data_IF_963397492083
#
_entry.id   IF_963397492083
#
_cell.length_a   1.000
_cell.length_b   1.000
_cell.length_c   1.000
_cell.angle_alpha   90.00
_cell.angle_beta   90.00
_cell.angle_gamma   90.00
#
_symmetry.space_group_name_H-M   'P 1'
#
loop_
_entity.id
_entity.type
_entity.pdbx_description
1 polymer ?
#
# COMPACT_ATOMS: atom_id res chain seq x y z
N UNK A 1 24.75 27.07 32.02
CA UNK A 1 25.73 25.95 31.27
C UNK A 1 27.27 26.15 31.56
N UNK A 2 27.62 24.45 31.99
CA UNK A 2 28.83 24.18 32.85
C UNK A 2 29.90 24.33 31.89
N UNK A 3 31.04 25.04 31.70
CA UNK A 3 32.33 25.03 30.81
C UNK A 3 32.30 23.81 30.63
N UNK A 4 32.73 23.03 31.33
CA UNK A 4 33.12 21.65 31.39
C UNK A 4 32.34 20.42 30.42
N UNK A 5 31.03 20.93 30.42
CA UNK A 5 30.04 20.19 29.70
C UNK A 5 30.24 20.51 28.25
N UNK A 6 30.79 21.65 27.84
CA UNK A 6 31.00 21.96 26.09
C UNK A 6 32.15 21.29 25.91
N UNK A 7 32.96 21.25 26.70
CA UNK A 7 34.67 20.83 26.05
C UNK A 7 34.04 19.15 26.39
N UNK A 8 33.25 18.62 27.18
CA UNK A 8 32.88 17.25 27.02
C UNK A 8 32.46 16.38 25.73
N UNK A 9 31.62 17.23 25.34
CA UNK A 9 30.45 17.33 24.63
C UNK A 9 31.74 17.75 23.03
N UNK A 10 32.49 18.12 23.24
CA UNK A 10 33.87 18.83 22.09
C UNK A 10 34.48 17.23 21.54
N UNK A 11 35.27 17.07 22.80
CA UNK A 11 36.38 15.82 23.36
C UNK A 11 35.67 14.38 22.24
N UNK A 12 33.94 14.30 22.99
CA UNK A 12 33.61 13.11 22.52
C UNK A 12 33.36 13.27 21.28
N UNK A 13 32.65 14.39 20.19
CA UNK A 13 32.63 14.48 19.26
C UNK A 13 33.79 14.44 18.28
N UNK A 14 35.09 14.80 18.57
CA UNK A 14 36.71 14.67 17.99
C UNK A 14 37.06 13.45 17.89
N UNK A 15 36.97 12.58 19.01
CA UNK A 15 36.93 11.23 19.62
C UNK A 15 36.06 10.02 19.04
N UNK A 16 34.84 10.31 18.41
CA UNK A 16 33.85 9.77 17.75
C UNK A 16 34.29 9.30 16.84
N UNK A 17 35.00 9.33 15.67
CA UNK A 17 35.33 8.39 14.43
C UNK A 17 36.63 7.46 14.69
N UNK A 18 37.33 8.24 15.99
CA UNK A 18 38.89 7.62 15.94
C UNK A 18 38.66 6.46 17.19
N UNK A 19 38.18 6.77 17.86
CA UNK A 19 37.96 5.75 19.41
C UNK A 19 36.67 5.88 19.86
N UNK A 20 35.71 5.15 19.84
CA UNK A 20 34.08 5.30 20.31
C UNK A 20 34.84 4.76 21.92
N UNK A 21 35.30 4.36 22.32
CA UNK A 21 35.63 3.88 23.77
C UNK A 21 36.10 4.88 24.48
N UNK A 22 36.99 6.29 23.89
CA UNK A 22 37.28 7.26 24.49
C UNK A 22 35.56 8.40 24.16
N UNK A 23 35.54 8.06 23.52
CA UNK A 23 34.46 8.80 23.34
C UNK A 23 33.00 8.77 24.21
N UNK A 24 33.00 7.47 24.73
CA UNK A 24 32.08 7.04 25.41
C UNK A 24 32.25 7.34 26.45
N UNK A 25 33.87 7.15 26.90
CA UNK A 25 34.32 7.69 28.72
C UNK A 25 33.94 9.53 28.84
N UNK A 26 34.28 9.95 27.75
CA UNK A 26 33.60 11.54 27.77
C UNK A 26 32.18 11.76 27.97
N UNK A 27 31.42 11.07 27.05
CA UNK A 27 30.07 11.50 27.52
C UNK A 27 29.26 10.83 28.69
N UNK A 28 30.03 9.55 29.39
CA UNK A 28 29.74 8.78 30.69
C UNK A 28 29.74 9.94 31.73
N UNK A 29 31.11 11.15 31.50
CA UNK A 29 31.59 11.68 32.12
C UNK A 29 30.48 13.37 32.36
N UNK A 30 29.31 13.47 31.54
CA UNK A 30 28.84 14.29 31.51
C UNK A 30 28.15 14.66 32.68
N UNK A 31 27.42 15.95 33.34
CA UNK A 31 26.92 16.42 34.63
C UNK A 31 25.40 16.15 34.41
N UNK A 32 25.37 16.28 33.02
CA UNK A 32 23.75 16.20 32.69
C UNK A 32 23.42 15.04 31.50
N UNK A 33 22.84 13.86 31.57
CA UNK A 33 22.94 12.37 30.92
C UNK A 33 22.53 12.95 29.67
N UNK A 34 21.82 13.45 29.45
CA UNK A 34 20.56 14.22 27.99
C UNK A 34 21.01 15.10 27.18
N UNK A 35 22.38 15.80 27.94
CA UNK A 35 23.40 16.60 26.91
C UNK A 35 23.80 15.94 25.67
N UNK A 36 24.12 14.44 25.93
CA UNK A 36 24.61 13.68 25.07
C UNK A 36 24.08 13.64 23.29
N UNK A 37 22.88 13.37 23.71
CA UNK A 37 22.02 13.71 22.44
C UNK A 37 22.98 14.92 21.25
N UNK A 38 23.01 15.97 22.15
CA UNK A 38 23.94 16.96 20.95
C UNK A 38 25.14 16.37 20.75
N UNK A 39 25.72 15.61 21.01
CA UNK A 39 27.07 15.00 20.30
C UNK A 39 26.54 13.86 19.63
N UNK A 40 25.14 12.89 19.50
CA UNK A 40 24.92 12.00 18.53
C UNK A 40 24.19 12.38 17.68
N UNK A 41 23.53 13.30 17.70
CA UNK A 41 23.01 13.85 16.75
C UNK A 41 23.54 14.92 15.62
N UNK A 42 25.04 14.94 16.08
CA UNK A 42 26.12 15.88 15.09
C UNK A 42 26.70 14.61 14.46
N UNK A 43 26.64 13.26 14.56
CA UNK A 43 27.23 12.21 14.24
C UNK A 43 27.19 11.41 13.13
N UNK A 44 27.11 11.13 11.80
CA UNK A 44 26.49 10.46 11.30
C UNK A 44 25.34 8.75 11.31
N UNK A 45 24.54 8.96 10.69
CA UNK A 45 23.45 7.86 11.38
C UNK A 45 24.21 6.87 10.69
N UNK A 46 25.10 6.19 10.94
CA UNK A 46 26.00 5.00 11.03
C UNK A 46 25.35 3.96 12.08
N UNK A 47 24.97 2.97 11.60
CA UNK A 47 25.02 1.58 12.35
C UNK A 47 25.48 1.46 13.71
N UNK A 48 27.00 1.80 13.97
CA UNK A 48 28.07 1.87 14.78
C UNK A 48 27.29 3.47 15.93
N UNK A 49 26.99 4.26 15.55
CA UNK A 49 26.92 5.37 15.94
C UNK A 49 25.27 5.27 17.09
N UNK A 50 24.27 4.76 16.25
CA UNK A 50 23.35 4.02 17.06
C UNK A 50 23.15 3.03 18.27
N UNK A 51 24.27 2.22 17.46
CA UNK A 51 24.04 1.08 18.45
C UNK A 51 24.88 1.86 20.23
N UNK A 52 26.40 2.89 19.90
CA UNK A 52 26.78 3.29 20.65
C UNK A 52 25.88 4.04 21.69
N UNK A 53 25.04 4.90 21.13
CA UNK A 53 24.10 5.85 21.81
C UNK A 53 22.74 4.50 22.23
N UNK A 54 22.19 3.71 22.05
CA UNK A 54 21.60 2.84 22.68
C UNK A 54 21.76 2.02 23.83
N UNK A 55 23.60 2.01 23.65
CA UNK A 55 24.59 1.52 24.72
C UNK A 55 24.41 2.65 25.62
N UNK A 56 24.82 3.53 25.08
CA UNK A 56 25.14 4.80 26.18
C UNK A 56 23.62 4.82 27.15
N UNK A 57 22.61 5.16 26.64
CA UNK A 57 21.07 4.85 27.56
C UNK A 57 21.11 3.89 28.20
N UNK A 58 21.34 3.05 27.89
CA UNK A 58 21.01 1.26 28.77
C UNK A 58 21.82 1.41 29.78
N UNK A 59 23.16 1.97 29.51
CA UNK A 59 24.11 2.01 30.65
C UNK A 59 23.72 2.81 31.79
N UNK A 60 23.14 4.00 31.48
CA UNK A 60 22.64 5.20 32.33
C UNK A 60 21.32 4.71 33.23
N UNK A 61 20.21 3.71 32.41
CA UNK A 61 19.36 3.55 32.76
C UNK A 61 19.37 2.24 33.84
N UNK A 62 20.35 1.41 33.34
CA UNK A 62 20.63 0.48 34.38
C UNK A 62 21.46 1.12 35.42
N UNK A 63 22.41 2.20 35.43
CA UNK A 63 23.64 2.53 36.83
C UNK A 63 21.92 3.10 37.79
N UNK A 64 21.45 3.79 37.43
CA UNK A 64 20.20 4.46 38.14
C UNK A 64 19.18 3.64 38.36
N UNK A 65 18.72 2.24 37.75
CA UNK A 65 18.20 1.19 38.54
C UNK A 65 18.70 0.34 39.42
N UNK A 66 19.57 -0.19 39.23
CA UNK A 66 21.11 -0.59 40.13
C UNK A 66 22.41 0.02 40.40
N UNK A 67 22.52 1.16 40.98
CA UNK A 67 23.91 1.76 41.41
C UNK A 67 25.49 0.61 41.50
N UNK A 68 25.72 0.79 40.56
CA UNK A 68 26.78 0.26 40.05
C UNK A 68 28.29 0.08 41.41
N UNK A 69 28.17 0.97 41.92
CA UNK A 69 29.43 1.35 42.95
C UNK A 69 29.54 0.72 44.06
N UNK A 70 28.67 -0.55 44.18
CA UNK A 70 28.69 -1.50 45.57
C UNK A 70 29.37 -2.81 45.42
N UNK A 71 30.52 -2.78 44.24
CA UNK A 71 31.52 -4.08 44.28
C UNK A 71 32.05 -3.75 43.46
N UNK A 72 33.20 -4.39 43.84
CA UNK A 72 34.59 -4.38 43.22
C UNK A 72 34.95 -4.61 41.50
N UNK A 73 33.78 -5.37 41.34
CA UNK A 73 33.43 -6.32 39.67
C UNK A 73 32.18 -6.00 39.74
N UNK A 74 31.42 -5.00 38.72
CA UNK A 74 29.68 -4.67 38.98
C UNK A 74 29.81 -5.82 37.53
N UNK A 75 28.97 -7.10 36.97
CA UNK A 75 28.81 -7.43 36.07
C UNK A 75 28.15 -6.79 34.84
N UNK A 76 27.81 -5.85 34.79
CA UNK A 76 27.87 -4.85 34.12
C UNK A 76 28.88 -4.49 33.03
N UNK A 77 30.10 -4.17 33.96
CA UNK A 77 31.07 -4.55 33.07
C UNK A 77 32.03 -6.11 32.34
N UNK A 78 31.29 -6.56 32.34
CA UNK A 78 31.56 -8.03 32.01
C UNK A 78 30.71 -8.74 30.72
N UNK A 79 29.38 -7.21 30.83
CA UNK A 79 27.91 -7.61 29.88
C UNK A 79 28.48 -7.13 28.59
N UNK A 80 28.37 -8.36 27.53
CA UNK A 80 28.05 -7.62 26.25
C UNK A 80 27.10 -6.97 25.75
N UNK A 81 27.87 -5.41 24.96
CA UNK A 81 26.92 -4.23 24.52
C UNK A 81 25.82 -4.93 24.55
N UNK A 82 25.59 -5.79 23.36
CA UNK A 82 24.10 -6.36 22.70
C UNK A 82 22.98 -6.89 23.95
N UNK A 83 23.79 -7.73 24.77
CA UNK A 83 23.11 -8.49 26.17
C UNK A 83 22.42 -7.48 27.08
N UNK A 84 23.39 -6.71 27.36
CA UNK A 84 22.62 -5.16 28.10
C UNK A 84 21.55 -4.14 27.15
N UNK A 85 21.49 -3.81 26.41
CA UNK A 85 20.82 -3.14 25.82
C UNK A 85 19.78 -4.15 25.65
N UNK A 86 19.39 -5.45 25.56
CA UNK A 86 18.80 -6.58 24.84
C UNK A 86 17.48 -6.28 26.77
N UNK A 87 18.82 -6.70 27.83
CA UNK A 87 18.16 -6.85 29.29
C UNK A 87 17.49 -5.48 29.39
N UNK A 88 17.80 -4.13 29.22
CA UNK A 88 17.30 -2.86 29.71
C UNK A 88 16.01 -2.78 28.78
N UNK A 89 16.58 -2.98 28.00
CA UNK A 89 15.04 -3.04 26.91
C UNK A 89 13.95 -3.72 27.03
N UNK A 90 14.10 -4.84 27.32
CA UNK A 90 13.06 -5.66 28.04
C UNK A 90 12.38 -5.33 29.31
N UNK A 91 13.05 -4.94 30.29
CA UNK A 91 13.00 -4.94 31.75
C UNK A 91 12.07 -3.46 31.59
N UNK A 92 12.61 -2.42 30.76
CA UNK A 92 11.65 -1.38 30.84
C UNK A 92 10.28 -0.85 30.29
N UNK A 93 10.31 -2.23 29.01
CA UNK A 93 9.30 -2.38 28.39
C UNK A 93 7.88 -3.45 29.35
N UNK A 94 8.21 -4.32 30.48
CA UNK A 94 8.07 -5.14 30.89
C UNK A 94 7.19 -4.47 32.25
N UNK A 95 7.54 -3.16 32.67
CA UNK A 95 7.28 -2.43 33.90
C UNK A 95 6.85 -0.85 33.63
N UNK A 96 5.91 -0.18 34.54
CA UNK A 96 5.53 1.05 34.57
C UNK A 96 6.09 2.00 35.31
N UNK A 97 5.39 2.84 35.38
CA UNK A 97 5.47 3.69 36.61
C UNK A 97 7.08 4.72 36.97
N UNK A 98 7.91 4.50 35.89
CA UNK A 98 9.25 4.88 36.15
C UNK A 98 9.63 6.41 36.69
N UNK A 99 10.49 6.56 37.65
CA UNK A 99 10.90 8.24 38.01
C UNK A 99 10.99 9.09 36.78
N UNK A 100 10.43 9.78 36.45
CA UNK A 100 10.49 10.98 35.53
C UNK A 100 11.96 11.14 34.60
N UNK A 101 13.02 10.79 35.36
CA UNK A 101 14.90 11.18 35.10
C UNK A 101 14.44 9.74 34.46
N UNK A 102 14.49 8.98 35.07
CA UNK A 102 14.70 7.04 34.54
C UNK A 102 13.61 7.48 32.84
N UNK A 103 12.42 7.93 32.92
CA UNK A 103 11.28 8.29 32.10
C UNK A 103 12.12 8.32 30.42
N UNK A 104 12.63 9.61 30.41
CA UNK A 104 13.47 10.54 29.69
C UNK A 104 14.19 9.89 28.78
N UNK A 105 15.20 8.77 30.11
CA UNK A 105 16.06 8.21 29.33
C UNK A 105 15.68 6.94 28.57
N UNK A 106 14.67 6.25 29.55
CA UNK A 106 13.75 5.29 28.24
C UNK A 106 13.36 5.69 26.87
N UNK A 107 13.04 6.64 26.49
CA UNK A 107 12.59 7.47 25.25
C UNK A 107 13.55 8.15 24.54
N UNK A 108 14.35 8.34 24.85
CA UNK A 108 15.90 8.13 24.51
C UNK A 108 16.50 6.71 23.49
N UNK A 109 16.63 5.98 24.83
CA UNK A 109 17.02 4.60 24.24
C UNK A 109 15.81 3.88 23.15
N UNK A 110 14.55 4.30 23.22
CA UNK A 110 13.55 3.90 22.55
C UNK A 110 13.86 4.62 20.87
N UNK A 111 13.91 5.69 21.30
CA UNK A 111 14.40 6.87 19.59
C UNK A 111 15.31 5.82 19.01
N UNK A 112 16.78 5.81 19.89
CA UNK A 112 17.41 5.27 18.92
C UNK A 112 17.71 3.44 18.53
N UNK A 113 16.60 3.00 19.45
CA UNK A 113 16.53 1.53 18.90
C UNK A 113 15.41 1.28 17.56
N UNK A 114 14.62 2.49 17.32
CA UNK A 114 13.52 2.85 16.47
C UNK A 114 14.65 2.99 15.65
N UNK A 115 15.42 3.86 15.15
CA UNK A 115 16.45 4.60 14.52
C UNK A 115 17.67 3.33 13.93
N UNK A 116 17.76 3.00 14.80
CA UNK A 116 18.82 1.74 14.43
C UNK A 116 17.76 0.71 13.92
N UNK A 117 16.74 0.47 13.98
CA UNK A 117 15.91 -0.89 13.07
C UNK A 117 15.51 -0.47 11.90
N UNK A 118 15.18 0.83 11.72
CA UNK A 118 14.92 2.10 10.37
C UNK A 118 16.19 1.03 9.45
N UNK A 119 17.15 1.86 10.15
CA UNK A 119 18.36 1.83 9.21
C UNK A 119 18.65 0.58 8.54
N UNK A 120 18.31 -0.31 9.84
CA UNK A 120 18.25 -2.02 9.28
C UNK A 120 17.62 -2.39 8.26
N UNK A 121 16.36 -1.96 8.45
CA UNK A 121 15.22 -1.79 7.13
C UNK A 121 15.74 -1.67 6.10
N UNK A 122 15.87 -0.41 6.19
CA UNK A 122 16.30 0.48 4.74
C UNK A 122 17.46 -0.11 4.07
N UNK A 123 18.81 -0.86 4.99
CA UNK A 123 19.53 -2.06 4.47
C UNK A 123 19.14 -2.97 3.46
N UNK A 124 17.96 -3.84 4.18
CA UNK A 124 17.50 -5.00 3.28
C UNK A 124 16.56 -4.74 2.41
N UNK A 125 16.11 -3.12 2.31
CA UNK A 125 15.44 -2.94 1.24
C UNK A 125 16.33 -2.44 0.10
N UNK A 126 17.31 -2.03 0.30
CA UNK A 126 18.46 -1.62 -0.87
C UNK A 126 19.22 -3.31 -1.41
N UNK A 127 19.16 -4.14 -0.42
CA UNK A 127 19.78 -5.54 -0.56
C UNK A 127 18.69 -5.94 -1.62
N UNK A 128 16.91 -5.91 -1.82
CA UNK A 128 16.25 -6.43 -2.46
C UNK A 128 16.39 -5.86 -4.24
N UNK A 129 17.17 -4.68 -4.15
CA UNK A 129 17.29 -4.10 -5.22
C UNK A 129 16.44 -2.69 -5.56
N UNK A 130 16.13 -2.68 -4.58
CA UNK A 130 14.36 -1.87 -4.82
C UNK A 130 14.60 -0.44 -5.05
N UNK A 131 16.11 0.31 -5.09
CA UNK A 131 16.68 1.40 -4.97
C UNK A 131 16.28 2.47 -4.20
N UNK A 132 16.08 1.96 -2.91
CA UNK A 132 15.44 2.56 -1.34
C UNK A 132 17.01 3.60 -1.08
N UNK A 133 16.43 4.91 -0.77
CA UNK A 133 17.27 6.05 -0.24
C UNK A 133 17.63 5.81 1.18
N UNK A 134 18.25 5.33 1.76
CA UNK A 134 18.32 4.92 3.17
C UNK A 134 18.25 5.83 4.45
N UNK A 135 18.61 7.44 3.79
CA UNK A 135 18.47 8.45 4.64
C UNK A 135 17.49 8.88 4.81
N UNK A 136 16.44 8.98 3.48
CA UNK A 136 15.42 9.31 3.48
C UNK A 136 14.17 8.25 3.94
N UNK A 137 14.61 7.45 3.67
CA UNK A 137 13.39 5.95 4.16
C UNK A 137 13.44 6.22 5.93
N UNK A 138 14.83 6.74 6.57
CA UNK A 138 14.86 6.34 7.61
C UNK A 138 14.08 7.68 8.86
N UNK A 139 14.29 8.90 7.81
CA UNK A 139 13.87 10.08 8.52
C UNK A 139 12.53 10.76 8.07
N UNK A 140 11.87 10.26 6.74
CA UNK A 140 10.87 11.03 5.92
C UNK A 140 9.40 9.79 6.19
N UNK A 141 8.41 10.38 7.06
CA UNK A 141 7.66 9.46 7.27
C UNK A 141 6.83 9.30 6.32
N UNK A 142 6.62 10.00 5.17
CA UNK A 142 5.95 9.99 3.70
C UNK A 142 6.15 9.32 2.62
N UNK A 143 7.44 9.84 2.46
CA UNK A 143 8.52 8.76 2.08
C UNK A 143 8.35 7.26 2.21
N UNK A 144 8.75 7.30 3.57
CA UNK A 144 8.76 5.93 4.37
C UNK A 144 7.21 4.77 3.63
N UNK A 145 6.05 5.85 4.01
CA UNK A 145 4.78 5.08 3.38
C UNK A 145 4.91 4.85 2.22
N UNK A 146 5.02 5.55 1.24
CA UNK A 146 5.38 5.69 -0.44
C UNK A 146 6.21 4.55 -0.54
N UNK A 147 7.27 4.28 0.00
CA UNK A 147 7.87 3.10 -0.05
C UNK A 147 7.64 1.82 -0.03
N UNK A 148 6.89 1.90 1.32
CA UNK A 148 6.47 0.41 1.53
C UNK A 148 5.24 -0.25 0.41
N UNK A 149 4.47 1.27 0.39
CA UNK A 149 3.29 1.39 -0.60
C UNK A 149 3.83 0.09 -1.94
N UNK A 150 5.34 1.00 -2.89
CA UNK A 150 5.16 0.67 -3.81
C UNK A 150 5.74 -0.73 -3.82
N UNK A 151 6.18 -1.43 -2.37
CA UNK A 151 6.59 -2.71 -2.14
C UNK A 151 5.81 -3.62 -2.37
N UNK A 152 4.52 -3.41 -2.30
CA UNK A 152 3.10 -4.09 -2.27
C UNK A 152 2.81 -4.59 -3.36
N UNK A 153 3.15 -3.34 -4.56
CA UNK A 153 3.22 -3.46 -6.27
C UNK A 153 4.25 -4.79 -6.55
N UNK A 154 4.03 -6.32 -6.54
CA UNK A 154 4.54 -7.34 -6.32
C UNK A 154 3.58 -8.07 -6.41
N UNK A 155 4.38 -9.34 -7.53
CA UNK A 155 3.52 -11.05 -7.60
C UNK A 155 4.34 -11.65 -7.42
N UNK A 156 5.64 -11.38 -6.20
CA UNK A 156 6.53 -12.18 -5.25
C UNK A 156 6.00 -12.44 -3.67
N UNK A 157 5.70 -13.11 -3.15
CA UNK A 157 4.96 -13.60 -2.07
C UNK A 157 5.77 -13.32 -0.76
N UNK A 158 7.29 -13.49 -1.38
CA UNK A 158 8.28 -12.98 0.04
C UNK A 158 8.20 -11.52 -0.07
N UNK A 159 8.25 -10.64 -1.00
CA UNK A 159 8.48 -9.35 -0.98
C UNK A 159 7.04 -9.15 -0.52
N UNK A 160 6.05 -9.55 -0.62
CA UNK A 160 4.35 -9.17 -0.25
C UNK A 160 4.53 -9.45 1.21
N UNK A 161 5.01 -10.47 1.56
CA UNK A 161 5.33 -10.80 3.16
C UNK A 161 6.13 -9.41 3.73
N UNK A 162 7.06 -9.53 3.49
CA UNK A 162 7.96 -8.30 3.53
C UNK A 162 7.37 -6.84 4.04
N UNK A 163 6.25 -6.49 2.59
CA UNK A 163 5.93 -5.44 3.08
C UNK A 163 4.82 -5.49 4.10
N UNK A 164 3.89 -6.33 4.09
CA UNK A 164 3.10 -6.27 5.61
C UNK A 164 3.43 -6.04 6.46
N UNK A 165 5.20 -6.19 7.10
CA UNK A 165 5.56 -6.59 8.17
C UNK A 165 5.78 -5.28 8.42
N UNK A 166 6.61 -4.56 7.29
CA UNK A 166 6.83 -2.76 7.08
C UNK A 166 5.02 -1.76 7.84
N UNK A 167 4.61 -2.47 6.86
CA UNK A 167 3.49 -1.79 7.08
C UNK A 167 2.71 -1.69 8.02
N UNK A 168 2.82 -2.84 9.27
CA UNK A 168 2.49 -3.33 10.60
C UNK A 168 3.26 -2.80 11.66
N UNK A 169 4.34 -2.63 11.08
CA UNK A 169 5.66 -2.21 12.12
C UNK A 169 5.05 -0.45 11.89
N UNK A 170 4.92 0.31 10.97
CA UNK A 170 5.15 1.71 10.75
C UNK A 170 3.77 1.87 10.67
N UNK A 171 2.56 1.29 10.98
CA UNK A 171 1.48 1.35 11.51
C UNK A 171 0.78 2.24 9.90
N UNK A 172 0.90 1.51 9.15
CA UNK A 172 0.52 1.86 7.77
C UNK A 172 -1.05 1.53 7.67
N UNK A 173 -2.01 1.67 7.22
CA UNK A 173 -3.29 1.17 7.26
C UNK A 173 -3.32 -0.20 6.33
N UNK A 174 -3.73 -0.92 6.86
CA UNK A 174 -3.86 -3.24 5.78
C UNK A 174 -4.44 -2.42 4.36
N UNK A 175 -6.25 -1.35 4.76
CA UNK A 175 -6.11 -0.98 3.64
C UNK A 175 -6.14 -0.31 2.47
N UNK A 176 -4.62 0.97 2.96
CA UNK A 176 -4.05 1.77 1.74
C UNK A 176 -2.97 0.54 1.08
N UNK A 177 -2.61 -0.58 2.15
CA UNK A 177 -1.69 -1.63 1.50
C UNK A 177 -2.51 -2.74 0.09
N UNK A 178 -3.55 -2.84 0.45
CA UNK A 178 -4.49 -3.95 0.13
C UNK A 178 -5.19 -3.45 -1.21
N UNK A 179 -5.75 -1.84 -1.18
CA UNK A 179 -6.16 -0.96 -2.36
C UNK A 179 -4.99 -0.59 -3.25
N UNK A 180 -3.53 -0.30 -2.84
CA UNK A 180 -2.42 -0.19 -4.03
C UNK A 180 -2.01 -1.45 -4.55
N UNK A 181 -2.12 -3.08 -4.12
CA UNK A 181 -1.86 -3.83 -4.75
C UNK A 181 -2.93 -4.45 -5.45
N UNK A 182 -4.10 -4.14 -5.24
CA UNK A 182 -5.59 -4.53 -6.26
C UNK A 182 -5.50 -3.31 -7.42
N UNK A 183 -5.07 -2.32 -7.07
CA UNK A 183 -4.53 -1.58 -8.21
C UNK A 183 -3.78 -1.98 -9.16
N UNK A 184 -2.64 -2.09 -8.62
CA UNK A 184 -1.16 -3.18 -9.16
C UNK A 184 -1.95 -4.15 -9.88
N UNK A 185 -2.17 -5.17 -9.60
CA UNK A 185 -3.10 -6.24 -10.07
C UNK A 185 -3.91 -5.82 -11.63
N UNK A 186 -4.50 -4.60 -11.43
CA UNK A 186 -5.45 -4.33 -12.30
C UNK A 186 -4.61 -3.54 -13.46
N UNK A 187 -3.88 -3.05 -13.32
CA UNK A 187 -2.72 -1.61 -13.90
C UNK A 187 -2.01 -3.08 -14.55
N UNK A 188 -0.54 -2.98 -13.48
CA UNK A 188 0.71 -3.26 -14.20
C UNK A 188 1.13 -4.38 -13.83
N UNK A 189 0.48 -5.68 -13.57
CA UNK A 189 0.82 -6.96 -13.21
C UNK A 189 1.29 -7.54 -14.13
N UNK A 190 0.41 -7.48 -15.24
CA UNK A 190 0.20 -8.25 -16.61
C UNK A 190 -0.55 -9.17 -16.67
N UNK A 191 -1.28 -9.92 -15.38
CA UNK A 191 -1.70 -10.99 -15.35
C UNK A 191 -3.16 -11.17 -15.95
N UNK A 192 -4.08 -12.45 -15.94
CA UNK A 192 -5.25 -13.04 -16.79
C UNK A 192 -6.17 -12.03 -15.33
N UNK A 193 -7.28 -12.08 -15.74
CA UNK A 193 -8.68 -11.45 -14.93
C UNK A 193 -8.61 -13.04 -13.98
N UNK A 194 -8.78 -13.99 -14.14
CA UNK A 194 -8.96 -15.52 -14.01
C UNK A 194 -7.56 -15.32 -12.37
N UNK A 195 -6.21 -14.95 -13.19
CA UNK A 195 -5.57 -15.42 -12.34
C UNK A 195 -5.08 -13.88 -10.89
N UNK A 196 -6.03 -12.88 -11.34
CA UNK A 196 -6.04 -11.68 -10.28
C UNK A 196 -7.13 -12.29 -9.25
N UNK A 197 -8.57 -12.54 -10.14
CA UNK A 197 -9.57 -13.43 -8.79
C UNK A 197 -8.66 -13.92 -7.54
N UNK A 198 -8.03 -15.51 -8.49
CA UNK A 198 -6.89 -16.09 -7.74
C UNK A 198 -6.45 -15.28 -6.37
N UNK A 199 -5.54 -14.48 -7.18
CA UNK A 199 -4.94 -13.56 -6.34
C UNK A 199 -5.26 -12.84 -5.36
N UNK A 200 -6.52 -12.31 -5.50
CA UNK A 200 -7.50 -11.30 -4.92
C UNK A 200 -8.19 -12.23 -3.71
N UNK A 201 -8.34 -13.35 -3.74
CA UNK A 201 -9.24 -14.46 -2.89
C UNK A 201 -7.80 -15.39 -2.18
N UNK A 202 -6.84 -15.92 -2.61
CA UNK A 202 -5.85 -16.10 -1.87
C UNK A 202 -4.84 -15.43 -0.97
N UNK A 203 -5.24 -13.86 -0.87
CA UNK A 203 -4.65 -13.02 0.15
C UNK A 203 -5.86 -12.09 0.82
N UNK A 204 -7.39 -13.11 0.86
CA UNK A 204 -8.36 -12.24 1.01
C UNK A 204 -8.28 -10.50 1.41
N UNK A 205 -8.11 -10.12 0.14
CA UNK A 205 -7.89 -8.61 0.26
C UNK A 205 -9.19 -7.51 0.50
N UNK A 206 -10.21 -8.88 0.15
CA UNK A 206 -11.62 -7.87 0.54
C UNK A 206 -12.31 -8.09 1.98
N UNK A 207 -11.57 -9.04 3.10
CA UNK A 207 -11.56 -9.20 4.59
C UNK A 207 -11.44 -7.00 4.86
N UNK A 208 -10.20 -6.35 4.68
CA UNK A 208 -10.02 -4.99 4.70
C UNK A 208 -10.61 -3.99 3.90
N UNK A 209 -11.06 -4.44 2.79
CA UNK A 209 -11.18 -3.39 1.32
C UNK A 209 -12.93 -2.94 1.76
N UNK A 210 -13.56 -3.66 2.00
CA UNK A 210 -15.11 -3.69 2.57
C UNK A 210 -15.31 -3.18 3.99
N UNK A 211 -14.25 -2.26 4.55
CA UNK A 211 -15.01 -1.75 5.65
C UNK A 211 -14.92 -0.34 5.15
N UNK A 212 -14.48 0.14 4.11
CA UNK A 212 -14.57 2.07 3.50
C UNK A 212 -15.24 2.01 2.30
N UNK A 213 -16.26 1.52 1.85
CA UNK A 213 -17.14 1.25 0.49
C UNK A 213 -16.88 2.47 -0.33
N UNK A 214 -17.10 4.02 0.21
CA UNK A 214 -17.08 5.38 -0.66
C UNK A 214 -15.39 5.27 -0.51
N UNK A 215 -14.46 5.34 -0.14
CA UNK A 215 -12.89 5.25 -0.67
C UNK A 215 -12.44 3.84 -1.74
N UNK A 216 -12.84 3.19 -1.42
CA UNK A 216 -12.97 1.79 -2.44
C UNK A 216 -13.44 2.30 -3.65
N UNK A 217 -14.68 2.36 -3.68
CA UNK A 217 -15.29 3.16 -5.20
C UNK A 217 -14.74 4.46 -5.63
N UNK A 218 -14.19 5.55 -5.23
CA UNK A 218 -13.57 6.94 -5.48
C UNK A 218 -12.44 5.95 -5.73
N UNK A 219 -11.26 5.31 -5.19
CA UNK A 219 -10.11 4.63 -6.06
C UNK A 219 -9.90 3.88 -7.29
N UNK A 220 -11.13 3.25 -7.22
CA UNK A 220 -11.67 2.02 -8.25
C UNK A 220 -12.12 2.64 -9.12
N UNK A 221 -13.04 3.94 -9.12
CA UNK A 221 -13.47 5.19 -10.62
C UNK A 221 -12.49 5.64 -11.19
N UNK A 222 -11.79 6.14 -10.52
CA UNK A 222 -10.20 6.86 -10.55
C UNK A 222 -9.54 6.24 -11.64
N UNK A 223 -8.63 5.23 -10.52
CA UNK A 223 -7.38 4.53 -10.74
C UNK A 223 -7.44 3.46 -11.91
N UNK A 224 -8.30 2.64 -11.27
CA UNK A 224 -8.75 1.34 -12.03
C UNK A 224 -9.43 1.52 -13.36
N UNK A 225 -10.58 1.76 -13.49
CA UNK A 225 -11.57 2.03 -14.42
C UNK A 225 -11.09 2.72 -15.59
N UNK A 226 -10.00 3.61 -15.54
CA UNK A 226 -9.52 3.95 -16.16
C UNK A 226 -8.06 3.48 -17.56
N UNK A 227 -7.95 2.33 -16.76
CA UNK A 227 -6.64 1.42 -17.64
C UNK A 227 -7.60 0.22 -18.08
N UNK A 228 -9.21 -0.03 -17.84
CA UNK A 228 -9.33 -1.06 -18.15
C UNK A 228 -10.35 -0.73 -19.30
N UNK A 229 -9.82 -2.00 -20.42
CA UNK A 229 -10.15 -1.70 -21.83
C UNK A 229 -11.83 -2.11 -21.97
N UNK A 230 -12.15 -1.30 -22.80
CA UNK A 230 -13.67 -0.56 -23.09
C UNK A 230 -14.87 -2.29 -23.65
N UNK A 231 -13.60 -3.26 -24.30
CA UNK A 231 -13.58 -4.54 -24.68
C UNK A 231 -13.72 -6.07 -24.08
N UNK A 232 -12.59 -5.68 -23.24
CA UNK A 232 -12.36 -6.43 -22.11
C UNK A 232 -13.60 -6.41 -20.97
N UNK A 233 -14.36 -7.35 -21.44
CA UNK A 233 -16.04 -7.41 -20.77
C UNK A 233 -15.89 -8.72 -19.97
N UNK A 234 -14.48 -9.51 -19.47
CA UNK A 234 -14.08 -10.49 -18.32
C UNK A 234 -13.45 -9.61 -17.50
N UNK A 235 -13.07 -8.31 -17.62
CA UNK A 235 -12.21 -7.23 -16.21
C UNK A 235 -13.52 -6.52 -16.22
N UNK A 236 -14.26 -5.97 -17.02
CA UNK A 236 -15.29 -5.27 -16.72
C UNK A 236 -16.07 -5.73 -16.02
N UNK A 237 -16.47 -7.21 -16.25
CA UNK A 237 -17.13 -8.12 -15.32
C UNK A 237 -16.57 -7.69 -13.99
N UNK A 238 -15.85 -8.57 -13.88
CA UNK A 238 -14.89 -8.94 -12.38
C UNK A 238 -15.20 -7.09 -11.74
N UNK A 239 -14.54 -6.34 -12.21
CA UNK A 239 -14.38 -5.02 -11.71
C UNK A 239 -15.81 -4.70 -11.18
N UNK A 240 -16.73 -4.42 -12.02
CA UNK A 240 -18.28 -4.32 -11.26
C UNK A 240 -18.25 -5.80 -10.34
N UNK A 241 -18.10 -6.71 -10.33
CA UNK A 241 -18.19 -7.62 -9.35
C UNK A 241 -17.54 -7.21 -8.06
N UNK A 242 -16.42 -7.12 -7.96
CA UNK A 242 -15.57 -5.93 -6.41
C UNK A 242 -16.37 -5.15 -5.93
N UNK A 243 -17.01 -4.09 -7.24
CA UNK A 243 -17.70 -2.91 -6.41
C UNK A 243 -19.11 -3.20 -6.11
N UNK A 244 -19.71 -4.22 -6.91
CA UNK A 244 -20.57 -4.78 -5.69
C UNK A 244 -20.79 -5.32 -4.36
N UNK A 245 -19.67 -6.78 -4.55
CA UNK A 245 -18.92 -7.03 -2.95
C UNK A 245 -19.03 -6.10 -1.99
N UNK A 246 -17.99 -5.00 -2.41
CA UNK A 246 -17.63 -3.53 -1.18
C UNK A 246 -18.97 -2.71 -1.39
N UNK A 247 -20.13 -3.17 -1.42
CA UNK A 247 -20.95 -2.44 -1.42
C UNK A 247 -21.15 -0.92 -1.72
N UNK A 248 -20.63 -0.99 -2.98
CA UNK A 248 -20.42 0.41 -3.69
C UNK A 248 -22.04 0.95 -4.39
N UNK A 249 -22.84 0.64 -4.24
CA UNK A 249 -24.05 0.90 -5.29
C UNK A 249 -24.55 2.13 -4.39
N UNK A 250 -24.52 2.61 -3.25
CA UNK A 250 -25.43 4.10 -2.96
C UNK A 250 -24.38 5.33 -3.16
N UNK A 251 -22.76 4.75 -3.83
CA UNK A 251 -21.76 5.85 -4.09
C UNK A 251 -21.83 5.88 -5.56
N UNK A 252 -22.23 5.02 -6.58
CA UNK A 252 -22.28 4.92 -7.96
C UNK A 252 -23.25 6.27 -8.44
N UNK A 253 -22.28 7.18 -8.96
CA UNK A 253 -23.00 8.63 -9.51
C UNK A 253 -24.10 7.85 -10.55
N UNK A 254 -23.61 6.91 -11.25
CA UNK A 254 -23.92 6.38 -12.97
C UNK A 254 -25.49 5.53 -12.54
N UNK A 255 -26.43 6.06 -13.80
CA UNK A 255 -27.47 5.47 -13.63
C UNK A 255 -28.01 3.90 -13.39
N UNK A 256 -26.72 3.43 -14.02
CA UNK A 256 -26.55 1.78 -13.71
C UNK A 256 -25.68 1.62 -12.58
N UNK A 257 -26.40 0.23 -11.94
CA UNK A 257 -25.77 0.41 -10.34
C UNK A 257 -24.80 -0.86 -11.21
N UNK A 258 -24.08 -1.22 -9.80
CA UNK A 258 -23.03 -2.31 -10.09
C UNK A 258 -23.77 -3.47 -10.10
N UNK A 259 -24.59 -3.81 -9.64
CA UNK A 259 -25.62 -5.36 -10.14
C UNK A 259 -26.00 -5.36 -11.23
N UNK A 260 -26.46 -4.06 -11.96
CA UNK A 260 -27.01 -4.04 -13.28
C UNK A 260 -25.82 -4.41 -14.06
N UNK A 261 -24.61 -3.44 -13.97
CA UNK A 261 -23.46 -3.48 -14.66
C UNK A 261 -23.03 -5.36 -15.32
N UNK A 262 -23.30 -6.12 -13.98
CA UNK A 262 -22.68 -7.95 -13.57
C UNK A 262 -24.22 -8.33 -14.63
N UNK A 263 -25.15 -8.06 -14.00
CA UNK A 263 -26.29 -8.72 -15.20
C UNK A 263 -26.32 -8.77 -17.08
N UNK A 264 -25.61 -6.97 -17.07
CA UNK A 264 -25.73 -6.63 -18.55
C UNK A 264 -24.44 -7.78 -19.32
N UNK A 265 -23.58 -7.34 -18.57
CA UNK A 265 -22.11 -8.15 -18.94
C UNK A 265 -22.01 -9.69 -19.11
N UNK A 266 -22.43 -10.34 -18.22
CA UNK A 266 -22.97 -11.62 -18.27
C UNK A 266 -23.55 -12.09 -19.25
N UNK A 267 -24.87 -11.34 -19.84
CA UNK A 267 -25.38 -11.66 -21.06
C UNK A 267 -25.15 -11.43 -22.43
N UNK A 268 -24.45 -9.99 -22.32
CA UNK A 268 -24.19 -9.66 -23.42
C UNK A 268 -22.93 -10.57 -23.77
N UNK A 269 -21.71 -10.84 -23.33
CA UNK A 269 -20.28 -11.55 -23.59
C UNK A 269 -20.59 -12.94 -24.11
N UNK A 270 -21.83 -13.29 -24.02
CA UNK A 270 -22.05 -14.58 -24.97
C UNK A 270 -22.77 -14.47 -25.58
N UNK A 271 -23.31 -13.65 -26.09
CA UNK A 271 -24.01 -13.19 -27.48
C UNK A 271 -23.14 -12.26 -28.53
N UNK A 272 -22.53 -11.31 -27.97
CA UNK A 272 -21.62 -10.37 -29.08
C UNK A 272 -19.94 -10.76 -28.40
N UNK A 273 -19.15 -10.17 -29.97
CA UNK A 273 -17.85 -10.34 -30.17
C UNK A 273 -17.21 -8.76 -30.42
N UNK A 274 -16.18 -8.89 -29.74
CA UNK A 274 -15.70 -7.14 -29.70
C UNK A 274 -16.94 -5.68 -29.37
N UNK A 275 -17.53 -6.04 -28.78
CA UNK A 275 -18.46 -5.29 -28.03
C UNK A 275 -17.62 -4.28 -27.16
N UNK A 276 -17.71 -2.87 -27.59
CA UNK A 276 -16.85 -1.91 -26.65
C UNK A 276 -17.71 -1.41 -25.26
N UNK A 277 -17.96 -2.10 -24.07
CA UNK A 277 -18.79 -1.75 -22.92
C UNK A 277 -18.65 -0.54 -22.76
N UNK A 278 -17.51 0.06 -22.47
CA UNK A 278 -17.77 1.42 -22.12
C UNK A 278 -17.92 2.34 -22.86
N UNK A 279 -18.01 2.15 -23.92
CA UNK A 279 -18.56 3.14 -24.71
C UNK A 279 -20.06 2.85 -25.03
N UNK A 280 -20.67 1.95 -24.79
CA UNK A 280 -22.45 1.66 -24.89
C UNK A 280 -22.92 1.90 -23.47
N UNK A 281 -22.12 2.01 -22.38
CA UNK A 281 -22.39 2.54 -20.82
C UNK A 281 -21.76 3.77 -20.50
N UNK A 282 -21.47 4.93 -21.63
CA UNK A 282 -21.09 5.86 -21.14
C UNK A 282 -22.26 7.13 -21.48
N UNK A 283 -22.54 8.15 -20.34
CA UNK A 283 -23.48 9.17 -19.84
C UNK A 283 -23.52 9.91 -21.25
N UNK A 284 -22.61 9.94 -22.13
CA UNK A 284 -22.54 11.17 -23.53
C UNK A 284 -22.84 10.09 -24.61
N UNK A 285 -22.87 9.28 -24.36
CA UNK A 285 -22.35 8.59 -25.82
C UNK A 285 -23.83 7.54 -26.17
N UNK A 286 -24.26 7.62 -27.18
CA UNK A 286 -25.64 7.00 -27.27
C UNK A 286 -25.28 5.31 -27.69
N UNK A 287 -25.82 4.52 -26.61
CA UNK A 287 -25.43 3.16 -25.94
C UNK A 287 -25.54 2.53 -28.04
N UNK A 288 -26.89 3.35 -28.88
CA UNK A 288 -26.90 2.53 -29.77
C UNK A 288 -25.61 2.37 -30.77
N UNK A 289 -24.86 3.14 -30.87
CA UNK A 289 -23.41 3.30 -31.77
C UNK A 289 -22.95 2.40 -31.35
N UNK A 290 -22.62 2.27 -30.20
CA UNK A 290 -21.40 1.12 -30.03
C UNK A 290 -22.48 0.00 -30.18
N UNK A 291 -23.51 -0.94 -30.10
CA UNK A 291 -24.07 -1.67 -30.67
C UNK A 291 -23.89 -1.79 -31.56
N UNK A 292 -24.45 -1.05 -32.61
CA UNK A 292 -24.42 -1.31 -34.49
C UNK A 292 -23.64 -2.11 -34.44
N UNK A 293 -21.80 -1.89 -34.75
CA UNK A 293 -21.24 -2.91 -35.16
C UNK A 293 -21.10 -4.34 -34.98
N UNK A 294 -21.54 -4.44 -33.60
CA UNK A 294 -21.45 -5.98 -33.43
C UNK A 294 -23.20 -6.94 -32.98
N UNK A 295 -23.83 -5.95 -33.66
CA UNK A 295 -25.66 -6.70 -33.63
C UNK A 295 -25.61 -7.15 -35.28
N UNK A 296 -26.09 -8.45 -34.97
CA UNK A 296 -26.80 -9.75 -36.08
C UNK A 296 -27.53 -9.94 -35.95
N UNK A 297 -28.19 -11.11 -36.85
CA UNK A 297 -29.54 -11.56 -36.58
C UNK A 297 -29.64 -13.07 -35.86
N UNK A 298 -28.19 -12.98 -35.03
CA UNK A 298 -28.53 -14.51 -34.38
C UNK A 298 -28.13 -13.80 -32.58
N UNK A 299 -28.18 -12.17 -32.62
CA UNK A 299 -28.17 -11.63 -31.31
C UNK A 299 -29.37 -10.15 -30.82
N UNK A 300 -29.81 -10.17 -31.90
CA UNK A 300 -30.20 -8.99 -32.25
C UNK A 300 -31.88 -9.24 -31.39
N UNK A 301 -32.41 -10.38 -31.02
CA UNK A 301 -33.23 -10.77 -30.54
C UNK A 301 -32.82 -10.46 -28.68
N UNK A 302 -32.14 -11.18 -28.26
CA UNK A 302 -31.38 -11.08 -27.21
C UNK A 302 -30.98 -10.03 -26.72
N UNK A 303 -30.41 -9.09 -27.14
CA UNK A 303 -29.96 -7.40 -26.92
C UNK A 303 -31.06 -6.74 -27.03
N UNK A 304 -32.19 -7.04 -27.88
CA UNK A 304 -33.16 -6.23 -27.52
C UNK A 304 -33.93 -5.87 -26.15
N UNK A 305 -34.14 -7.06 -25.96
CA UNK A 305 -34.38 -7.78 -24.79
C UNK A 305 -33.27 -6.47 -23.09
N UNK A 306 -32.46 -6.20 -23.50
CA UNK A 306 -31.60 -6.05 -22.12
C UNK A 306 -32.05 -4.02 -22.60
N UNK A 307 -32.32 -3.84 -23.88
CA UNK A 307 -32.82 -1.96 -23.99
C UNK A 307 -33.74 -1.42 -22.59
N UNK A 308 -34.18 -1.89 -22.05
CA UNK A 308 -34.44 -1.43 -20.77
C UNK A 308 -33.68 -1.03 -19.72
N UNK A 309 -32.61 -1.25 -19.90
CA UNK A 309 -31.10 -1.47 -18.58
C UNK A 309 -30.38 -0.01 -19.50
N UNK A 310 -30.15 0.05 -20.45
CA UNK A 310 -29.52 0.96 -20.98
C UNK A 310 -30.02 2.48 -21.08
N UNK A 311 -29.44 3.57 -20.48
CA UNK A 311 -29.71 4.27 -20.41
C UNK A 311 -29.46 5.58 -21.69
N UNK A 312 -30.32 6.33 -21.80
CA UNK A 312 -30.11 7.48 -22.81
C UNK A 312 -29.36 8.64 -22.86
N UNK A 313 -28.30 9.27 -23.45
CA UNK A 313 -28.16 10.99 -23.48
C UNK A 313 -29.22 11.30 -23.48
N UNK A 314 -29.32 12.70 -22.37
CA UNK A 314 -31.17 13.14 -22.24
C UNK A 314 -32.14 12.67 -21.60
N UNK A 315 -32.25 11.85 -21.30
CA UNK A 315 -32.56 10.92 -19.89
C UNK A 315 -33.59 9.13 -20.67
N UNK A 316 -34.50 8.90 -19.91
CA UNK A 316 -34.60 7.44 -20.86
C UNK A 316 -34.08 6.31 -20.77
N UNK A 317 -34.48 5.51 -21.70
CA UNK A 317 -33.96 4.27 -22.05
C UNK A 317 -34.35 3.83 -23.40
N UNK A 318 -33.17 3.12 -23.77
CA UNK A 318 -33.11 2.43 -24.70
C UNK A 318 -34.46 1.60 -25.13
N UNK A 319 -35.17 1.27 -26.17
CA UNK A 319 -36.35 0.87 -26.62
C UNK A 319 -35.52 -0.42 -27.43
N UNK A 320 -36.64 -1.71 -27.32
CA UNK A 320 -36.59 -2.87 -28.17
C UNK A 320 -36.55 -2.73 -29.80
N UNK A 321 -37.56 -1.92 -29.95
CA UNK A 321 -38.31 -1.46 -31.38
C UNK A 321 -36.76 -0.44 -31.47
N UNK A 322 -35.70 0.49 -31.29
CA UNK A 322 -34.62 1.27 -31.27
C UNK A 322 -33.67 0.47 -32.10
N UNK A 323 -33.44 -0.94 -30.82
CA UNK A 323 -32.15 -1.74 -31.38
C UNK A 323 -32.26 -2.68 -32.48
N UNK A 324 -33.73 -2.64 -32.94
CA UNK A 324 -34.41 -3.70 -34.30
C UNK A 324 -34.32 -2.52 -34.92
N UNK A 325 -34.39 -1.77 -35.08
CA UNK A 325 -34.49 -0.29 -35.94
C UNK A 325 -32.67 -0.27 -36.41
N UNK A 326 -31.95 -0.06 -35.67
CA UNK A 326 -30.42 -0.02 -35.76
C UNK A 326 -29.90 -1.27 -36.75
N UNK A 327 -30.14 -2.03 -36.21
CA UNK A 327 -30.07 -3.51 -36.73
C UNK A 327 -30.38 -3.55 -38.15
N UNK A 328 -31.82 -3.12 -38.34
CA UNK A 328 -32.48 -3.47 -39.78
C UNK A 328 -31.61 -1.98 -40.89
N UNK A 329 -31.29 -1.32 -40.44
CA UNK A 329 -30.32 -0.13 -40.95
C UNK A 329 -29.08 -0.55 -41.49
N UNK A 330 -28.45 -1.03 -40.43
CA UNK A 330 -26.93 -1.80 -40.71
C UNK A 330 -27.47 -3.03 -41.92
N UNK A 331 -28.51 -3.97 -41.69
CA UNK A 331 -28.72 -5.14 -42.20
C UNK A 331 -28.68 -4.73 -43.83
N UNK A 332 -29.73 -3.26 -44.19
CA UNK A 332 -29.96 -2.97 -45.45
C UNK A 332 -29.00 -2.30 -46.51
N UNK A 333 -28.17 -1.35 -45.73
CA UNK A 333 -26.90 -0.95 -45.99
C UNK A 333 -25.63 -1.76 -46.68
N UNK A 334 -25.47 -2.61 -44.98
CA UNK A 334 -24.27 -3.73 -45.15
C UNK A 334 -24.21 -5.10 -45.27
N UNK A 335 -25.27 -5.64 -45.61
CA UNK A 335 -26.18 -6.86 -45.19
C UNK A 335 -25.29 -7.44 -44.37
N UNK A 336 -26.01 -8.54 -43.97
CA UNK A 336 -25.58 -9.79 -42.42
C UNK A 336 -24.88 -10.90 -43.23
N UNK A 337 -23.59 -11.60 -43.18
CA UNK A 337 -22.85 -12.31 -44.13
C UNK A 337 -24.25 -13.63 -43.66
N UNK A 338 -24.45 -13.42 -42.31
CA UNK A 338 -25.27 -14.84 -42.14
C UNK A 338 -27.00 -15.12 -43.03
N UNK A 339 -26.95 -14.01 -43.26
CA UNK A 339 -28.77 -14.06 -44.21
C UNK A 339 -28.38 -13.90 -45.37
N UNK A 340 -27.32 -13.43 -46.08
CA UNK A 340 -26.47 -13.81 -47.69
C UNK A 340 -26.61 -15.05 -47.94
N UNK A 341 -27.45 -16.45 -47.41
CA UNK A 341 -27.16 -17.96 -48.18
C UNK A 341 -27.74 -17.31 -49.52
N UNK A 342 -26.64 -17.56 -50.23
CA UNK A 342 -26.89 -18.06 -52.09
C UNK A 342 -28.32 -18.01 -52.55
N UNK A 343 -28.75 -16.58 -53.34
CA UNK A 343 -29.86 -17.17 -54.27
C UNK A 343 -28.68 -17.59 -55.02
N UNK A 344 -29.17 -19.22 -55.85
CA UNK A 344 -28.42 -19.42 -56.93
C UNK A 344 -29.44 -18.28 -58.63
N UNK A 345 -27.89 -17.93 -58.82
CA UNK A 345 -28.75 -17.53 -60.17
C UNK A 345 -28.81 -18.28 -60.95
#
# INVERSE_FOLDING_TARGET
MFPATEVLLQLASDAFPRDMTLALAYLLALPQVLDANRCFEKQSHSALSLQLAAYYYSLQIYNHLVPCLKANTHTLYRADPKELIRLVTQHVTAHSDWPADVEELIGQLQVYNERLTDLTQARVLQGLGRGVDIKRFSSDTHYKKHTILGLTETLDDSVWRISLSLAQRYSIPLWDIYMTHLEYLFTDSGLSTKDIEARVDTLALFDSLKSQPESFHSHMSKYVLTTVEGTDLPRLLYYYALLEECGCGSYCSSIITPDTHIKLLKKLRSVTTGLDYRKMTDEVSDPLVALEPVLTSQNVLSISKLANRLPRPGGGVVSASAVHATWLGKLFWRGDPQVFIYLPG
#
